data_IF_466035125254
#
_entry.id   IF_466035125254
#
_cell.length_a   1.000
_cell.length_b   1.000
_cell.length_c   1.000
_cell.angle_alpha   90.00
_cell.angle_beta   90.00
_cell.angle_gamma   90.00
#
_symmetry.space_group_name_H-M   'P 1'
#
loop_
_entity.id
_entity.type
_entity.pdbx_description
1 polymer ?
#
# COMPACT_ATOMS: atom_id res chain seq x y z
N UNK A 1 -8.45 -17.86 6.83
CA UNK A 1 -7.99 -17.47 5.28
C UNK A 1 -6.36 -17.95 5.43
N UNK A 2 -5.89 -18.71 4.54
CA UNK A 2 -4.75 -18.87 4.94
C UNK A 2 -3.94 -18.58 3.62
N UNK A 3 -3.04 -17.24 3.78
CA UNK A 3 -2.41 -16.51 3.44
C UNK A 3 -1.19 -17.01 2.94
N UNK A 4 -0.27 -18.54 2.15
CA UNK A 4 0.52 -18.72 1.94
C UNK A 4 1.61 -17.49 1.42
N UNK A 5 2.57 -17.31 2.08
CA UNK A 5 3.77 -16.22 1.56
C UNK A 5 4.73 -17.34 0.50
N UNK A 6 4.71 -15.80 -0.52
CA UNK A 6 5.99 -16.79 -1.57
C UNK A 6 6.94 -17.60 -1.15
N UNK A 7 7.29 -18.12 -2.00
CA UNK A 7 8.32 -19.31 -1.21
C UNK A 7 9.85 -18.82 -0.97
N UNK A 8 10.03 -17.28 -1.29
CA UNK A 8 11.19 -16.75 -0.45
C UNK A 8 11.44 -16.11 -0.01
N UNK A 9 10.14 -16.04 0.48
CA UNK A 9 9.54 -15.59 2.29
C UNK A 9 10.54 -16.55 3.55
N UNK A 10 11.37 -16.09 4.04
CA UNK A 10 12.06 -17.08 4.69
C UNK A 10 11.63 -16.62 6.41
N UNK A 11 10.80 -15.67 7.07
CA UNK A 11 10.29 -15.67 7.81
C UNK A 11 8.79 -14.76 7.60
N UNK A 12 8.28 -15.63 7.92
CA UNK A 12 6.53 -14.74 7.99
C UNK A 12 6.44 -13.31 8.83
N UNK A 13 5.65 -11.94 8.77
CA UNK A 13 5.95 -11.30 9.37
C UNK A 13 5.60 -11.56 10.97
N UNK A 14 6.23 -10.85 11.98
CA UNK A 14 5.41 -11.25 12.95
C UNK A 14 4.11 -10.16 13.60
N UNK A 15 3.92 -10.03 14.68
CA UNK A 15 2.46 -9.56 14.91
C UNK A 15 2.79 -8.28 15.09
N UNK A 16 1.45 -7.85 14.05
CA UNK A 16 1.34 -6.29 13.73
C UNK A 16 1.62 -5.19 14.93
N UNK A 17 1.77 -5.63 16.53
CA UNK A 17 1.63 -4.84 17.89
C UNK A 17 3.91 -4.85 17.44
N UNK A 18 4.48 -5.16 16.50
CA UNK A 18 5.98 -5.00 16.12
C UNK A 18 6.20 -4.38 15.20
N UNK A 19 5.27 -3.56 14.53
CA UNK A 19 5.26 -2.84 13.77
C UNK A 19 6.23 -1.75 13.45
N UNK A 20 6.45 -0.77 14.73
CA UNK A 20 7.57 0.52 15.41
C UNK A 20 8.76 -0.33 14.94
N UNK A 21 8.98 -1.57 14.92
CA UNK A 21 10.41 -1.98 15.29
C UNK A 21 10.87 -2.64 14.19
N UNK A 22 9.97 -3.45 12.76
CA UNK A 22 9.94 -3.53 11.68
C UNK A 22 10.96 -2.79 11.06
N UNK A 23 12.75 -3.60 10.67
CA UNK A 23 13.06 -3.32 9.55
C UNK A 23 12.28 -2.60 7.97
N UNK A 24 12.87 -2.11 7.45
CA UNK A 24 12.03 -1.36 5.87
C UNK A 24 11.47 -2.34 5.30
N UNK A 25 12.49 -3.64 5.32
CA UNK A 25 12.16 -5.06 4.39
C UNK A 25 11.19 -5.39 5.07
N UNK A 26 10.64 -5.78 5.74
CA UNK A 26 9.69 -6.40 6.66
C UNK A 26 8.66 -5.43 6.20
N UNK A 27 8.49 -4.38 6.77
CA UNK A 27 7.39 -3.12 6.51
C UNK A 27 7.18 -3.33 5.36
N UNK A 28 8.15 -3.28 4.25
CA UNK A 28 7.96 -3.55 2.58
C UNK A 28 6.59 -4.73 2.14
N UNK A 29 7.53 -6.01 2.85
CA UNK A 29 6.54 -7.28 2.20
C UNK A 29 5.26 -7.44 3.02
N UNK A 30 4.77 -6.65 3.96
CA UNK A 30 3.58 -6.63 4.81
C UNK A 30 2.70 -5.49 3.97
N UNK A 31 3.31 -3.96 3.65
CA UNK A 31 2.53 -3.27 2.82
C UNK A 31 2.28 -4.32 1.65
N UNK A 32 3.19 -5.30 0.98
CA UNK A 32 3.14 -5.26 -0.59
C UNK A 32 2.13 -6.44 -1.13
N UNK A 33 1.88 -7.74 0.70
CA UNK A 33 1.24 -9.18 0.10
C UNK A 33 0.19 -9.28 1.53
N UNK A 34 0.80 -8.23 2.70
CA UNK A 34 -0.27 -8.89 4.14
C UNK A 34 -1.54 -7.65 4.00
N UNK A 35 -1.19 -6.12 3.84
CA UNK A 35 -1.79 -5.16 3.99
C UNK A 35 -3.31 -5.42 3.01
N UNK A 36 -3.37 -5.69 1.84
CA UNK A 36 -4.54 -6.04 1.40
C UNK A 36 -5.84 -7.01 1.46
N UNK A 37 -4.96 -8.58 1.58
CA UNK A 37 -5.76 -9.66 2.12
C UNK A 37 -6.44 -10.00 3.78
N UNK A 38 -5.32 -8.79 4.46
CA UNK A 38 -5.32 -8.78 6.21
C UNK A 38 -6.32 -8.37 5.95
N UNK A 39 -7.25 -7.68 5.55
CA UNK A 39 -8.11 -6.29 5.37
C UNK A 39 -9.16 -6.63 4.94
N UNK A 40 -9.22 -7.95 3.90
CA UNK A 40 -10.29 -8.56 3.53
C UNK A 40 -11.43 -9.03 4.48
N UNK A 41 -12.67 -8.61 4.20
CA UNK A 41 -13.84 -8.92 5.32
C UNK A 41 -13.78 -7.86 6.60
N UNK A 42 -13.01 -7.32 6.67
CA UNK A 42 -12.89 -6.31 7.44
C UNK A 42 -13.01 -4.57 7.12
N UNK A 43 -12.55 -4.20 6.30
CA UNK A 43 -12.25 -3.06 4.98
C UNK A 43 -13.49 -3.34 3.98
N UNK A 44 -14.58 -1.90 4.05
CA UNK A 44 -15.63 -2.08 2.79
C UNK A 44 -14.43 -2.21 1.10
N UNK A 45 -15.35 -2.83 0.59
CA UNK A 45 -14.23 -2.89 -1.03
C UNK A 45 -14.15 -1.70 -1.39
N UNK A 46 -14.49 -0.25 -1.82
CA UNK A 46 -14.52 1.08 -1.54
C UNK A 46 -13.53 1.33 -0.99
N UNK A 47 -12.67 1.44 0.53
CA UNK A 47 -11.56 1.73 1.15
C UNK A 47 -10.71 0.34 1.10
N UNK A 48 -10.79 -0.58 0.80
CA UNK A 48 -9.55 -1.96 -0.06
C UNK A 48 -9.40 -1.47 -1.26
N UNK A 49 -10.21 -0.57 -2.36
CA UNK A 49 -9.30 -0.24 -3.62
C UNK A 49 -9.16 0.91 -3.28
N UNK A 50 -9.23 1.74 -2.55
CA UNK A 50 -8.54 2.98 -2.47
C UNK A 50 -7.18 2.78 -1.85
N UNK A 51 -6.97 1.44 -1.20
CA UNK A 51 -5.41 1.28 -0.39
C UNK A 51 -4.80 0.56 -1.27
N UNK A 52 -5.09 -0.39 -2.30
CA UNK A 52 -4.79 -0.84 -3.57
C UNK A 52 -3.97 -0.19 -4.38
N UNK A 53 -4.21 1.12 -4.91
CA UNK A 53 -3.79 2.19 -5.61
C UNK A 53 -2.57 2.89 -4.96
N UNK A 54 -2.35 3.11 -3.85
CA UNK A 54 -1.41 3.25 -2.96
C UNK A 54 -0.45 2.17 -3.03
N UNK A 55 -0.79 1.10 -2.59
CA UNK A 55 -0.01 -0.16 -2.37
C UNK A 55 0.90 -0.15 -4.07
N UNK A 56 -0.21 -0.14 -5.09
CA UNK A 56 0.08 -0.69 -6.36
C UNK A 56 1.04 0.42 -7.02
N UNK A 57 0.90 2.10 -6.48
CA UNK A 57 1.98 2.64 -7.32
C UNK A 57 3.07 2.54 -6.30
N UNK A 58 3.61 2.54 -4.81
CA UNK A 58 4.21 2.20 -4.29
C UNK A 58 5.46 0.84 -5.05
N UNK A 59 4.48 -0.58 -5.28
CA UNK A 59 5.09 -1.80 -5.62
C UNK A 59 6.05 -1.35 -7.18
N UNK A 60 5.23 -0.33 -8.07
CA UNK A 60 5.78 0.10 -9.50
C UNK A 60 6.83 1.33 -9.08
N UNK A 61 7.32 1.66 -7.58
CA UNK A 61 8.68 2.40 -7.62
C UNK A 61 9.59 2.01 -6.86
N UNK A 62 8.84 0.78 -6.34
CA UNK A 62 9.84 -0.03 -5.51
C UNK A 62 10.54 -1.54 -6.41
N UNK A 63 10.51 -1.42 -8.12
CA UNK A 63 11.18 -2.58 -8.38
C UNK A 63 12.50 -2.35 -9.01
N UNK A 64 13.53 -3.41 -8.97
CA UNK A 64 14.39 -3.07 -8.81
C UNK A 64 15.10 -2.30 -10.18
N UNK A 65 14.15 -2.27 -11.44
CA UNK A 65 14.37 -1.51 -12.39
C UNK A 65 13.28 -0.88 -12.57
N UNK A 66 13.23 0.76 -13.03
CA UNK A 66 12.10 1.86 -13.24
C UNK A 66 11.73 2.15 -14.10
N UNK A 67 11.19 1.21 -14.95
CA UNK A 67 10.81 2.45 -16.42
C UNK A 67 10.29 3.92 -16.16
N UNK A 68 10.48 4.35 -17.00
CA UNK A 68 9.22 5.60 -16.97
C UNK A 68 7.78 5.92 -17.26
N UNK A 69 7.25 4.41 -17.61
CA UNK A 69 6.05 3.79 -18.17
C UNK A 69 5.84 3.41 -16.59
N UNK A 70 6.72 2.60 -15.72
CA UNK A 70 6.43 2.93 -14.27
C UNK A 70 6.01 4.03 -13.60
N UNK A 71 6.98 4.64 -13.77
CA UNK A 71 6.46 6.38 -12.80
C UNK A 71 5.57 6.79 -13.19
N UNK A 72 4.99 7.20 -14.33
CA UNK A 72 3.45 7.60 -15.27
C UNK A 72 2.58 6.58 -14.46
N UNK A 73 2.85 5.74 -14.45
CA UNK A 73 1.90 4.55 -14.17
C UNK A 73 1.46 4.81 -12.89
N UNK A 74 2.66 5.27 -11.68
CA UNK A 74 2.87 5.44 -10.12
C UNK A 74 1.87 6.42 -10.22
N UNK A 75 2.38 7.60 -11.02
CA UNK A 75 1.58 8.92 -10.70
C UNK A 75 0.37 8.89 -10.71
N UNK A 76 -0.15 8.36 -11.66
CA UNK A 76 -2.00 8.60 -12.34
C UNK A 76 -2.50 7.43 -10.85
N UNK A 77 -1.66 6.36 -9.93
CA UNK A 77 -2.23 5.88 -9.14
C UNK A 77 -2.30 6.65 -8.04
N UNK A 78 -1.06 7.58 -7.72
CA UNK A 78 -1.42 8.42 -6.66
C UNK A 78 -2.05 9.55 -6.47
N UNK A 79 -2.54 9.89 -7.68
CA UNK A 79 -3.23 11.11 -8.47
C UNK A 79 -4.64 10.53 -7.99
N UNK A 80 -5.11 9.54 -8.45
CA UNK A 80 -6.41 8.75 -8.28
C UNK A 80 -6.50 8.66 -6.50
N UNK A 81 -5.26 8.19 -5.76
CA UNK A 81 -5.44 8.03 -4.72
C UNK A 81 -6.15 9.19 -3.89
N UNK A 82 -5.03 10.27 -4.23
CA UNK A 82 -5.82 12.08 -3.59
C UNK A 82 -6.57 12.37 -3.82
N UNK A 83 -7.17 12.34 -5.32
CA UNK A 83 -8.39 13.09 -5.47
C UNK A 83 -9.77 11.71 -4.92
N UNK A 84 -9.37 10.44 -4.57
CA UNK A 84 -10.61 9.86 -3.74
C UNK A 84 -10.29 9.71 -1.90
N UNK A 85 -9.11 10.75 -1.91
CA UNK A 85 -9.13 11.00 -0.30
C UNK A 85 -9.81 11.53 0.29
N UNK A 86 -10.25 12.70 -0.07
CA UNK A 86 -11.51 13.53 0.12
C UNK A 86 -13.33 13.41 0.33
N UNK A 87 -13.35 11.88 -1.21
CA UNK A 87 -14.48 11.78 -0.84
C UNK A 87 -15.17 10.54 0.11
N UNK A 88 -13.69 9.60 0.18
CA UNK A 88 -13.82 8.69 1.11
C UNK A 88 -13.82 9.09 2.47
N UNK A 89 -12.50 10.05 3.22
CA UNK A 89 -12.14 10.18 4.24
C UNK A 89 -12.79 11.37 5.06
N UNK A 90 -13.20 12.40 4.13
CA UNK A 90 -13.87 14.00 4.31
C UNK A 90 -12.15 14.79 4.35
N UNK A 91 -12.72 15.62 4.26
CA UNK A 91 -11.76 17.30 4.23
C UNK A 91 -10.41 16.89 5.32
N UNK A 92 -11.00 16.41 6.11
CA UNK A 92 -10.08 16.38 7.42
C UNK A 92 -9.06 15.26 7.43
N UNK A 93 -8.92 14.24 6.22
CA UNK A 93 -8.02 13.47 6.00
C UNK A 93 -7.17 13.71 4.54
N UNK A 94 -7.11 15.13 3.86
CA UNK A 94 -6.46 16.10 3.38
C UNK A 94 -5.04 16.49 4.33
N UNK A 95 -4.60 15.55 4.87
CA UNK A 95 -3.78 16.24 5.36
C UNK A 95 -2.29 16.94 4.57
N UNK A 96 -1.19 17.65 4.91
CA UNK A 96 -0.15 17.85 4.38
C UNK A 96 0.77 16.25 3.83
N UNK A 97 0.36 15.41 4.28
CA UNK A 97 1.27 14.07 4.08
C UNK A 97 0.72 13.37 2.70
N UNK A 98 -0.80 13.45 2.36
CA UNK A 98 -1.38 13.25 1.50
C UNK A 98 -1.24 14.14 0.39
N UNK A 99 -0.80 15.31 0.70
CA UNK A 99 -0.78 16.21 -0.65
C UNK A 99 1.04 15.98 -1.00
N UNK A 100 1.75 15.69 -0.64
CA UNK A 100 2.94 15.58 -0.38
C UNK A 100 3.13 14.13 -1.88
N UNK A 101 2.20 13.56 -1.58
CA UNK A 101 2.29 12.34 -2.64
C UNK A 101 2.15 12.35 -4.25
N UNK A 102 1.84 13.98 -4.37
CA UNK A 102 1.75 14.17 -6.22
C UNK A 102 2.96 15.38 -5.99
#
# INVERSE_FOLDING_TARGET
MHLKPPHWFTRLPGSIRERPSWKARKQKWWILFYAAPCLDGILDDIYRNHLCRLLGAVQLLWKDSITQCDVRNAMDKLSDFVVQMEDLYGKGAMTFNVHQLL
#
